data_IF_516685259568
#
_entry.id   IF_516685259568
#
_cell.length_a   1.000
_cell.length_b   1.000
_cell.length_c   1.000
_cell.angle_alpha   90.00
_cell.angle_beta   90.00
_cell.angle_gamma   90.00
#
_symmetry.space_group_name_H-M   'P 1'
#
loop_
_entity.id
_entity.type
_entity.pdbx_description
1 polymer ?
#
# COMPACT_ATOMS: atom_id res chain seq x y z
N UNK A 1 -8.24 -3.93 -4.70
CA UNK A 1 -7.75 -5.88 -4.84
C UNK A 1 -6.90 -6.33 -3.73
N UNK A 2 -7.39 -7.63 -3.40
CA UNK A 2 -6.81 -8.06 -2.07
C UNK A 2 -8.25 -7.86 -0.80
N UNK A 3 -9.41 -8.72 -0.76
CA UNK A 3 -9.65 -8.31 0.78
C UNK A 3 -9.76 -9.29 1.45
N UNK A 4 -8.50 -9.59 2.10
CA UNK A 4 -8.13 -9.83 3.29
C UNK A 4 -8.39 -8.73 4.55
N UNK A 5 -7.82 -9.12 5.17
CA UNK A 5 -7.87 -7.77 6.63
C UNK A 5 -7.93 -6.36 6.28
N UNK A 6 -6.61 -6.18 5.92
CA UNK A 6 -6.30 -4.36 5.34
C UNK A 6 -7.08 -4.41 4.22
N UNK A 7 -7.40 -5.20 3.14
CA UNK A 7 -8.04 -4.65 1.73
C UNK A 7 -9.71 -4.44 2.57
N UNK A 8 -10.24 -5.03 3.16
CA UNK A 8 -11.38 -4.76 3.59
C UNK A 8 -11.63 -3.42 4.49
N UNK A 9 -10.14 -2.80 5.27
CA UNK A 9 -10.20 -1.37 5.49
C UNK A 9 -10.54 -0.57 4.52
N UNK A 10 -9.14 -1.26 3.57
CA UNK A 10 -9.20 0.33 2.19
C UNK A 10 -11.00 0.52 1.46
N UNK A 11 -11.27 -0.98 1.30
CA UNK A 11 -12.85 -0.21 0.80
C UNK A 11 -13.75 0.08 1.70
N UNK A 12 -13.77 0.04 2.84
CA UNK A 12 -14.31 0.66 3.78
C UNK A 12 -13.94 2.20 3.61
N UNK A 13 -12.75 2.63 3.72
CA UNK A 13 -12.58 4.25 3.48
C UNK A 13 -12.81 4.90 2.77
N UNK A 14 -12.46 3.97 1.43
CA UNK A 14 -12.80 4.53 -0.38
C UNK A 14 -13.87 4.55 -0.49
N UNK A 15 -15.12 3.82 0.19
CA UNK A 15 -16.74 3.51 0.08
C UNK A 15 -16.78 4.95 0.87
N UNK A 16 -16.25 5.64 2.09
CA UNK A 16 -16.46 6.52 2.26
C UNK A 16 -15.70 8.10 2.34
N UNK A 17 -14.92 8.33 1.77
CA UNK A 17 -14.12 9.16 0.90
C UNK A 17 -15.00 9.76 -0.30
N UNK A 18 -15.31 11.29 0.50
CA UNK A 18 -15.77 12.54 -1.03
C UNK A 18 -15.13 12.25 -2.23
N UNK A 19 -14.13 12.34 -2.03
CA UNK A 19 -13.11 12.56 -3.02
C UNK A 19 -12.56 11.21 -3.79
N UNK A 20 -13.10 10.31 -3.65
CA UNK A 20 -13.11 9.07 -4.90
C UNK A 20 -14.14 7.91 -4.60
N UNK A 21 -14.60 7.42 -6.28
CA UNK A 21 -15.48 6.68 -5.94
C UNK A 21 -15.07 5.12 -6.03
N UNK A 22 -15.53 4.17 -5.08
CA UNK A 22 -15.04 3.07 -4.60
C UNK A 22 -15.87 2.45 -5.96
N UNK A 23 -15.66 2.58 -6.93
CA UNK A 23 -16.39 1.67 -7.93
C UNK A 23 -16.31 0.36 -8.25
N UNK A 24 -15.55 -0.28 -7.82
CA UNK A 24 -15.72 -2.25 -6.84
C UNK A 24 -14.48 -2.79 -6.53
N UNK A 25 -14.67 -4.02 -6.20
CA UNK A 25 -13.83 -4.90 -5.42
C UNK A 25 -13.66 -6.24 -6.40
N UNK A 26 -11.98 -6.29 -5.76
CA UNK A 26 -11.82 -7.77 -6.75
C UNK A 26 -10.87 -8.97 -5.84
N UNK A 27 -11.37 -9.69 -5.78
CA UNK A 27 -10.62 -11.29 -4.66
C UNK A 27 -10.66 -11.99 -5.78
N UNK A 28 -9.39 -13.02 -5.27
CA UNK A 28 -9.92 -14.27 -6.02
C UNK A 28 -10.43 -15.23 -5.33
N UNK A 29 -10.58 -14.66 -3.77
CA UNK A 29 -11.60 -15.93 -2.97
C UNK A 29 -13.30 -14.64 -3.94
N UNK A 30 -14.17 -15.45 -4.28
CA UNK A 30 -15.27 -14.93 -4.85
C UNK A 30 -15.92 -14.56 -4.06
N UNK A 31 -16.19 -15.75 -3.04
CA UNK A 31 -17.25 -15.33 -1.80
C UNK A 31 -16.81 -13.56 -0.76
N UNK A 32 -16.06 -13.87 -0.39
CA UNK A 32 -15.33 -12.19 0.15
C UNK A 32 -15.82 -11.13 -0.60
N UNK A 33 -14.72 -11.47 -1.97
CA UNK A 33 -15.44 -9.96 -3.07
C UNK A 33 -16.88 -9.97 -3.17
N UNK A 34 -18.02 -10.94 -2.78
CA UNK A 34 -19.63 -10.37 -3.44
C UNK A 34 -19.48 -9.98 -1.71
N UNK A 35 -19.36 -10.70 -0.57
CA UNK A 35 -19.73 -9.95 0.88
C UNK A 35 -19.25 -8.63 1.08
N UNK A 36 -18.13 -8.26 0.69
CA UNK A 36 -17.09 -6.90 0.32
C UNK A 36 -18.15 -6.15 -0.07
N UNK A 37 -18.73 -6.29 -1.67
CA UNK A 37 -19.47 -5.60 -2.38
C UNK A 37 -20.63 -5.28 -2.00
N UNK A 38 -21.35 -6.05 -1.79
CA UNK A 38 -22.94 -5.87 -0.63
C UNK A 38 -22.73 -5.01 0.71
N UNK A 39 -21.34 -5.58 1.65
CA UNK A 39 -21.40 -4.13 2.74
C UNK A 39 -21.44 -2.78 1.86
N UNK A 40 -20.25 -2.84 1.33
CA UNK A 40 -20.17 -1.09 0.95
C UNK A 40 -21.03 -0.73 -0.16
N UNK A 41 -22.04 -1.16 -0.71
CA UNK A 41 -23.06 -1.30 -1.55
C UNK A 41 -22.00 -0.81 -2.81
N UNK A 42 -21.05 -1.44 -3.12
CA UNK A 42 -20.44 -1.55 -4.81
C UNK A 42 -20.27 -2.76 -5.37
N UNK A 43 -19.98 -2.98 -6.82
CA UNK A 43 -19.77 -4.05 -7.55
C UNK A 43 -18.27 -4.96 -7.77
N UNK A 44 -19.14 -6.07 -7.36
CA UNK A 44 -18.00 -7.51 -7.24
C UNK A 44 -17.32 -7.29 -8.54
N UNK A 45 -16.16 -7.86 -8.92
CA UNK A 45 -15.75 -7.65 -10.14
C UNK A 45 -15.25 -9.55 -9.99
N UNK A 46 -15.24 -10.23 -11.53
CA UNK A 46 -15.16 -12.07 -11.07
C UNK A 46 -13.54 -12.07 -11.90
N UNK A 47 -12.40 -10.78 -12.72
CA UNK A 47 -11.92 -10.64 -12.94
C UNK A 47 -11.19 -9.47 -12.80
N UNK A 48 -9.82 -9.41 -13.01
CA UNK A 48 -8.82 -7.97 -12.55
C UNK A 48 -9.14 -7.08 -13.64
N UNK A 49 -8.75 -7.82 -15.47
CA UNK A 49 -9.34 -6.87 -16.50
C UNK A 49 -10.40 -6.45 -16.14
N UNK A 50 -11.67 -7.06 -15.84
CA UNK A 50 -12.64 -6.35 -15.60
C UNK A 50 -13.16 -5.38 -15.13
N UNK A 51 -12.34 -4.66 -13.78
CA UNK A 51 -11.76 -3.99 -12.94
C UNK A 51 -11.46 -3.31 -13.53
N UNK A 52 -10.13 -3.39 -14.13
CA UNK A 52 -9.79 -2.48 -14.52
C UNK A 52 -9.96 -1.56 -16.07
N UNK A 53 -10.65 -1.66 -16.56
CA UNK A 53 -11.86 -1.46 -17.06
C UNK A 53 -12.58 -0.19 -17.04
N UNK A 54 -12.75 -0.24 -15.44
CA UNK A 54 -14.04 0.56 -15.11
C UNK A 54 -13.43 1.74 -14.07
N UNK A 55 -11.95 2.22 -14.08
CA UNK A 55 -11.36 2.38 -12.58
C UNK A 55 -10.23 3.39 -13.45
N UNK A 56 -9.67 4.84 -12.57
CA UNK A 56 -8.37 4.97 -13.16
C UNK A 56 -7.38 4.56 -12.10
N UNK A 57 -7.85 4.51 -10.79
CA UNK A 57 -6.94 3.81 -9.69
C UNK A 57 -7.57 2.33 -9.05
N UNK A 58 -6.24 1.87 -8.51
CA UNK A 58 -6.13 0.59 -8.09
C UNK A 58 -5.38 0.49 -6.93
N UNK A 59 -6.29 0.13 -5.26
CA UNK A 59 -5.84 0.23 -4.51
C UNK A 59 -5.28 -1.69 -4.25
N UNK A 60 -3.88 -2.18 -3.74
CA UNK A 60 -3.25 -3.19 -3.87
C UNK A 60 -2.74 -3.72 -3.08
N UNK A 61 -3.81 -4.75 -2.25
CA UNK A 61 -4.10 -5.31 -0.51
C UNK A 61 -3.43 -6.88 -0.34
N UNK A 62 -3.26 -7.38 -1.68
CA UNK A 62 -2.91 -8.54 -1.58
C UNK A 62 -1.84 -9.33 -0.96
N UNK A 63 -1.40 -10.66 -0.64
CA UNK A 63 -0.04 -10.88 -0.26
C UNK A 63 1.08 -10.01 -0.76
N UNK A 64 2.29 -9.96 -0.25
CA UNK A 64 3.46 -9.37 -0.43
C UNK A 64 4.00 -9.77 -1.79
N UNK A 65 3.62 -11.03 -2.08
CA UNK A 65 4.64 -12.15 -3.22
C UNK A 65 3.86 -11.84 -4.41
N UNK A 66 2.67 -10.98 -4.44
CA UNK A 66 1.30 -10.64 -5.36
C UNK A 66 1.49 -8.96 -5.79
N UNK A 67 2.15 -8.57 -5.35
CA UNK A 67 1.91 -7.21 -5.18
C UNK A 67 3.02 -6.87 -6.34
N UNK A 68 4.27 -7.49 -7.17
CA UNK A 68 4.45 -6.77 -8.37
C UNK A 68 3.90 -7.44 -9.36
N UNK A 69 3.59 -8.64 -9.33
CA UNK A 69 2.68 -9.17 -10.70
C UNK A 69 1.27 -8.44 -10.51
N UNK A 70 0.59 -8.39 -9.87
CA UNK A 70 -0.91 -7.31 -9.52
C UNK A 70 -0.82 -5.90 -10.15
N UNK A 71 0.17 -5.23 -9.63
CA UNK A 71 1.01 -3.95 -9.92
C UNK A 71 0.91 -3.94 -10.99
N UNK A 72 1.95 -4.83 -11.67
CA UNK A 72 2.44 -4.80 -13.13
C UNK A 72 1.53 -4.53 -14.01
N UNK A 73 0.46 -5.66 -13.86
CA UNK A 73 -1.00 -5.51 -14.74
C UNK A 73 -1.83 -4.45 -14.33
N UNK A 74 -1.89 -3.48 -13.39
CA UNK A 74 -2.66 -2.64 -13.51
C UNK A 74 -2.14 -1.20 -14.41
N UNK A 75 -0.33 -0.97 -13.78
CA UNK A 75 0.64 0.06 -14.98
C UNK A 75 0.90 -0.26 -16.05
N UNK A 76 0.24 -1.12 -16.41
CA UNK A 76 0.45 -1.94 -18.17
C UNK A 76 -0.83 -1.13 -18.59
N UNK A 77 -1.74 -1.35 -17.55
CA UNK A 77 -3.38 -0.50 -18.24
C UNK A 77 -3.22 0.49 -18.21
N UNK A 78 -2.05 1.41 -18.01
CA UNK A 78 -2.67 2.56 -17.51
C UNK A 78 -2.84 3.03 -16.38
N UNK A 79 -2.96 2.32 -14.84
CA UNK A 79 -4.01 2.90 -13.70
C UNK A 79 -2.53 3.22 -12.87
N UNK A 80 -3.44 4.28 -12.28
CA UNK A 80 -2.50 4.33 -10.67
C UNK A 80 -2.85 3.59 -9.54
N UNK A 81 -1.75 3.16 -9.13
CA UNK A 81 -2.02 2.41 -7.90
C UNK A 81 -1.69 2.60 -7.03
N UNK A 82 -1.96 2.22 -5.50
CA UNK A 82 -1.54 2.23 -3.92
C UNK A 82 -1.51 0.99 -3.81
N UNK A 83 -0.20 0.93 -3.45
CA UNK A 83 0.24 -0.57 -2.88
C UNK A 83 0.64 -0.30 -1.22
N UNK A 84 -0.11 -1.55 -0.82
CA UNK A 84 0.37 -1.81 0.94
C UNK A 84 2.15 -2.19 1.08
N UNK A 85 2.57 -1.76 2.22
CA UNK A 85 4.14 -1.99 2.28
C UNK A 85 4.19 -3.81 2.77
N UNK A 86 5.40 -4.12 1.95
CA UNK A 86 6.47 -3.65 1.00
C UNK A 86 6.02 -3.51 -0.07
N UNK A 87 6.00 -2.32 -0.65
CA UNK A 87 5.75 -2.56 -2.21
C UNK A 87 6.42 -3.54 -3.25
N UNK A 88 6.69 -4.31 -2.62
CA UNK A 88 7.29 -5.66 -3.42
C UNK A 88 8.17 -6.65 -2.64
N UNK A 89 8.60 -7.86 -3.00
CA UNK A 89 9.61 -8.48 -2.20
C UNK A 89 11.39 -8.62 -2.39
N UNK A 90 11.87 -7.94 -3.53
CA UNK A 90 12.55 -7.14 -3.71
C UNK A 90 12.87 -6.24 -4.39
N UNK A 91 14.30 -5.37 -4.58
CA UNK A 91 14.73 -4.34 -4.43
C UNK A 91 14.14 -4.14 -6.39
N UNK A 92 14.49 -5.29 -7.14
CA UNK A 92 14.73 -5.88 -8.59
C UNK A 92 13.91 -5.39 -8.81
N UNK A 93 12.19 -6.20 -8.33
CA UNK A 93 11.49 -5.97 -8.70
C UNK A 93 9.96 -4.43 -8.41
N UNK A 94 10.92 -3.77 -7.48
CA UNK A 94 10.36 -2.55 -7.00
C UNK A 94 10.91 -1.85 -8.31
N UNK A 95 12.20 -1.45 -8.58
CA UNK A 95 12.99 -1.09 -9.70
C UNK A 95 12.19 -1.20 -10.96
N UNK A 96 11.44 -2.54 -11.27
CA UNK A 96 11.07 -2.90 -12.80
C UNK A 96 9.61 -1.96 -12.68
N UNK A 97 9.18 -2.03 -11.55
CA UNK A 97 7.03 -0.81 -11.12
C UNK A 97 7.38 0.34 -11.19
N UNK A 98 8.75 1.05 -11.14
CA UNK A 98 9.03 2.44 -11.12
C UNK A 98 9.22 2.79 -12.42
N UNK A 99 10.64 1.58 -13.30
CA UNK A 99 10.37 2.24 -14.87
C UNK A 99 9.47 1.99 -15.68
N UNK A 100 8.51 1.09 -15.09
CA UNK A 100 6.92 0.91 -16.16
C UNK A 100 6.34 2.14 -15.85
N UNK A 101 5.94 2.39 -14.28
CA UNK A 101 4.96 3.11 -14.14
C UNK A 101 5.40 4.69 -14.57
N UNK A 102 6.70 5.16 -15.00
CA UNK A 102 7.58 6.05 -15.72
C UNK A 102 7.40 5.99 -17.28
N UNK A 103 7.17 5.30 -17.79
CA UNK A 103 6.94 5.02 -18.92
C UNK A 103 5.47 4.81 -19.50
N UNK A 104 4.64 4.81 -18.27
CA UNK A 104 3.35 4.91 -18.83
C UNK A 104 2.65 6.26 -18.10
N UNK A 105 3.19 6.84 -17.71
CA UNK A 105 3.07 7.79 -16.97
C UNK A 105 1.58 7.77 -15.67
N UNK A 106 2.26 6.55 -14.70
CA UNK A 106 1.44 6.59 -14.03
C UNK A 106 1.68 6.37 -12.90
N UNK A 107 1.33 6.89 -11.49
CA UNK A 107 1.70 7.19 -10.25
C UNK A 107 1.69 5.72 -9.26
N UNK A 108 2.54 5.51 -8.48
CA UNK A 108 2.92 4.27 -7.38
C UNK A 108 2.67 5.64 -6.56
N UNK A 109 2.02 4.85 -5.37
CA UNK A 109 2.10 5.35 -4.08
C UNK A 109 2.36 4.27 -3.05
N UNK A 110 3.26 3.92 -2.17
CA UNK A 110 3.40 2.95 -1.59
C UNK A 110 2.43 3.53 -0.13
N UNK A 111 2.33 2.25 0.81
CA UNK A 111 1.76 2.42 1.67
C UNK A 111 2.14 3.01 3.36
N UNK A 112 3.14 3.52 3.31
CA UNK A 112 3.71 4.08 4.63
C UNK A 112 2.91 5.01 5.68
N UNK A 113 1.74 4.64 6.09
CA UNK A 113 1.03 5.44 6.67
C UNK A 113 1.38 6.14 7.78
N UNK A 114 2.17 5.55 8.13
CA UNK A 114 3.04 6.12 9.97
C UNK A 114 2.96 7.75 9.72
N UNK A 115 3.70 7.81 8.59
CA UNK A 115 3.96 9.34 8.17
C UNK A 115 2.53 9.97 8.38
N UNK A 116 1.38 9.50 8.10
CA UNK A 116 0.60 10.66 8.04
C UNK A 116 -0.18 10.02 9.69
N UNK A 117 0.46 9.76 10.51
CA UNK A 117 0.16 9.46 12.15
C UNK A 117 -0.14 11.13 12.76
N UNK A 118 -1.14 10.92 13.47
CA UNK A 118 -1.13 12.22 13.65
C UNK A 118 -0.57 12.84 15.15
N UNK A 119 -0.04 11.30 15.63
CA UNK A 119 0.82 12.07 16.71
C UNK A 119 2.70 12.47 16.40
N UNK A 120 2.59 12.95 14.88
CA UNK A 120 4.36 13.46 14.34
C UNK A 120 3.53 14.37 14.36
N UNK A 121 2.44 15.05 13.98
CA UNK A 121 2.00 16.30 13.03
C UNK A 121 2.32 17.30 14.07
N UNK A 122 2.58 17.73 15.04
CA UNK A 122 3.62 18.26 15.76
C UNK A 122 4.49 18.36 15.22
N UNK A 123 5.22 17.45 14.96
CA UNK A 123 7.08 17.42 15.13
C UNK A 123 7.12 18.63 13.33
N UNK A 124 6.09 18.74 12.76
CA UNK A 124 6.28 19.99 11.15
C UNK A 124 6.44 20.95 11.91
N UNK A 125 6.30 21.67 13.14
CA UNK A 125 6.72 23.33 13.90
C UNK A 125 7.89 23.01 14.09
N UNK A 126 8.87 22.24 14.04
CA UNK A 126 10.09 22.08 14.59
C UNK A 126 11.11 22.00 13.67
N UNK A 127 12.18 22.33 13.09
CA UNK A 127 13.25 22.53 12.71
C UNK A 127 13.98 21.49 13.29
N UNK A 128 13.83 20.05 13.15
CA UNK A 128 14.50 19.15 13.28
C UNK A 128 15.57 18.48 12.19
N UNK A 129 17.24 18.62 13.12
CA UNK A 129 18.39 18.39 12.56
C UNK A 129 18.77 17.29 13.72
N UNK A 130 18.34 16.19 14.11
CA UNK A 130 18.89 15.08 14.74
C UNK A 130 20.45 14.91 14.40
N UNK A 131 20.90 14.44 15.71
CA UNK A 131 22.60 14.14 15.88
C UNK A 131 22.13 12.43 15.77
N UNK A 132 21.38 12.16 16.40
CA UNK A 132 21.38 10.69 16.99
C UNK A 132 19.47 10.38 17.02
N UNK A 133 19.39 9.34 16.19
CA UNK A 133 17.64 8.86 16.33
C UNK A 133 17.94 7.17 16.89
N UNK A 134 17.35 7.04 18.19
CA UNK A 134 16.69 5.68 18.58
C UNK A 134 15.34 5.55 18.16
N UNK A 135 15.07 4.27 17.85
CA UNK A 135 13.69 3.60 17.84
C UNK A 135 13.82 2.39 18.39
N UNK A 136 12.65 2.22 19.42
CA UNK A 136 12.38 0.73 19.93
C UNK A 136 10.30 0.68 19.36
N UNK A 137 10.68 -0.45 18.94
CA UNK A 137 9.25 -0.81 18.33
C UNK A 137 9.01 -1.75 19.01
N UNK A 138 7.98 -2.32 20.61
CA UNK A 138 7.68 -3.20 20.92
C UNK A 138 6.13 -3.48 20.85
N UNK A 139 5.95 -4.69 20.17
CA UNK A 139 4.90 -5.48 19.94
C UNK A 139 4.56 -6.51 20.20
N UNK A 140 3.45 -6.93 20.45
CA UNK A 140 3.09 -8.22 20.92
C UNK A 140 3.55 -9.25 19.83
N UNK A 141 3.76 -10.79 20.26
CA UNK A 141 3.85 -11.27 18.81
C UNK A 141 2.54 -11.85 18.52
N UNK A 142 1.80 -11.47 17.02
CA UNK A 142 0.98 -11.87 16.40
C UNK A 142 1.70 -12.97 15.13
N UNK A 143 0.08 -13.78 15.18
CA UNK A 143 0.49 -15.18 13.96
C UNK A 143 0.25 -14.51 12.88
N UNK A 144 0.10 -13.49 12.44
CA UNK A 144 -0.20 -12.49 11.50
C UNK A 144 0.90 -12.40 10.68
N UNK A 145 1.65 -12.03 9.58
CA UNK A 145 2.57 -11.73 9.05
C UNK A 145 4.23 -12.36 9.39
N UNK A 146 4.09 -13.53 9.70
CA UNK A 146 5.46 -14.52 9.83
C UNK A 146 6.20 -14.63 8.98
N UNK A 147 5.19 -14.76 7.36
CA UNK A 147 6.02 -15.14 6.52
C UNK A 147 6.98 -13.67 6.27
N UNK A 148 6.66 -12.69 6.53
CA UNK A 148 7.78 -11.59 5.85
C UNK A 148 8.84 -11.45 6.78
N UNK A 149 9.43 -10.84 6.81
CA UNK A 149 11.15 -10.63 7.88
C UNK A 149 10.44 -9.47 8.50
N UNK A 150 11.17 -9.41 10.03
CA UNK A 150 10.78 -8.89 10.70
C UNK A 150 10.98 -6.83 10.44
N UNK A 151 12.11 -6.88 9.79
CA UNK A 151 12.09 -5.69 9.28
C UNK A 151 11.25 -5.13 7.99
N UNK A 152 10.67 -6.04 7.27
CA UNK A 152 10.11 -5.67 5.87
C UNK A 152 8.29 -5.47 6.50
N UNK A 153 8.31 -6.34 7.37
CA UNK A 153 7.17 -5.88 8.58
C UNK A 153 6.66 -4.60 9.13
N UNK A 154 7.69 -5.09 10.16
CA UNK A 154 7.95 -3.75 11.03
C UNK A 154 8.49 -2.59 11.16
N UNK A 155 9.54 -2.71 11.68
CA UNK A 155 10.80 -1.64 10.92
C UNK A 155 10.81 -1.45 10.09
N UNK A 156 9.97 -1.31 8.62
CA UNK A 156 9.79 -0.38 7.71
C UNK A 156 9.17 0.99 8.08
N UNK A 157 8.09 0.75 8.82
CA UNK A 157 7.77 2.07 9.35
C UNK A 157 8.75 3.16 10.14
N UNK A 158 9.36 2.32 10.31
CA UNK A 158 10.34 3.26 11.48
C UNK A 158 11.30 4.08 10.39
N UNK A 159 12.39 2.55 9.53
CA UNK A 159 13.18 3.37 8.53
C UNK A 159 12.58 4.41 7.61
N UNK A 160 10.85 4.50 7.04
CA UNK A 160 10.25 5.49 6.19
C UNK A 160 10.12 6.88 7.22
N UNK A 161 10.02 6.72 8.51
CA UNK A 161 10.17 7.87 9.46
C UNK A 161 11.33 8.17 9.67
N UNK A 162 12.39 7.50 9.48
CA UNK A 162 13.42 8.35 10.31
C UNK A 162 13.87 8.70 8.86
N UNK A 163 13.73 8.45 7.33
CA UNK A 163 14.12 8.90 6.00
C UNK A 163 13.83 10.38 5.68
N UNK A 164 11.72 9.85 6.27
CA UNK A 164 11.26 11.53 6.16
C UNK A 164 12.15 12.88 7.16
N UNK A 165 13.06 12.45 8.40
CA UNK A 165 13.10 13.47 9.08
C UNK A 165 14.65 13.61 8.49
N UNK A 166 15.25 12.56 8.38
CA UNK A 166 16.62 12.58 8.28
C UNK A 166 16.50 13.04 6.52
N UNK A 167 16.81 14.49 6.27
CA UNK A 167 16.87 14.94 4.49
C UNK A 167 18.22 15.09 4.56
N UNK A 168 18.87 13.50 4.51
CA UNK A 168 20.52 12.95 3.78
C UNK A 168 20.08 12.06 3.16
N UNK A 169 21.00 11.90 2.26
CA UNK A 169 21.26 10.35 1.54
C UNK A 169 21.89 9.70 2.68
N UNK A 170 21.39 8.70 2.67
CA UNK A 170 22.09 7.44 3.55
C UNK A 170 23.31 7.02 3.43
N UNK A 171 24.45 6.81 3.86
CA UNK A 171 25.83 6.87 3.78
C UNK A 171 25.75 5.11 4.29
N UNK A 172 26.40 4.42 3.67
CA UNK A 172 27.24 3.04 4.28
C UNK A 172 27.60 3.19 5.55
#
# INVERSE_FOLDING_TARGET
>A
VGLGHLGYHHAKHFAKLGSAKLVGVYDINKRKCVETALKFKTKPFESLEGLLKKVEAVSIVTPTQNHNKTAKICIENGKHVFIEKPITETVEEANELIALAETKGTIIQVGHVERLNPALAPLANFDINPKFIEVQRLAPYMSRGTDIPVVLDLMIHDIDLVLAIVRSPVKQ
#
